data_IF_796615558110
#
_entry.id   IF_796615558110
#
_cell.length_a   1.000
_cell.length_b   1.000
_cell.length_c   1.000
_cell.angle_alpha   90.00
_cell.angle_beta   90.00
_cell.angle_gamma   90.00
#
_symmetry.space_group_name_H-M   'P 1'
#
loop_
_entity.id
_entity.type
_entity.pdbx_description
1 polymer ?
#
# COMPACT_ATOMS: atom_id res chain seq x y z
N UNK A 1 -32.10 -3.80 1.37
CA UNK A 1 -32.86 -2.95 2.30
C UNK A 1 -31.50 -1.74 2.26
N UNK A 2 -32.49 -0.48 1.81
CA UNK A 2 -32.00 0.70 1.62
C UNK A 2 -31.78 1.57 2.89
N UNK A 3 -30.73 1.52 3.08
CA UNK A 3 -30.13 2.21 4.04
C UNK A 3 -30.00 3.68 3.19
N UNK A 4 -31.24 4.77 3.57
CA UNK A 4 -31.64 5.65 3.30
C UNK A 4 -30.13 6.57 3.28
N UNK A 5 -29.87 8.18 1.95
CA UNK A 5 -28.75 8.42 1.66
C UNK A 5 -28.54 9.77 2.82
N UNK A 6 -29.37 9.58 4.08
CA UNK A 6 -29.41 10.37 5.19
C UNK A 6 -27.99 10.22 6.06
N UNK A 7 -27.63 8.96 6.13
CA UNK A 7 -26.48 8.69 7.42
C UNK A 7 -25.19 8.50 6.43
N UNK A 8 -25.11 8.76 4.95
CA UNK A 8 -24.19 9.13 4.36
C UNK A 8 -23.42 10.27 4.29
N UNK A 9 -24.44 11.54 4.65
CA UNK A 9 -23.15 12.52 4.64
C UNK A 9 -22.78 13.07 6.00
N UNK A 10 -22.98 12.03 7.37
CA UNK A 10 -22.35 12.30 8.19
C UNK A 10 -20.96 11.57 8.42
N UNK A 11 -20.55 10.42 7.68
CA UNK A 11 -20.00 10.13 7.77
C UNK A 11 -18.50 10.25 7.09
N UNK A 12 -18.88 11.57 6.02
CA UNK A 12 -17.37 12.07 5.47
C UNK A 12 -16.50 13.39 6.36
N UNK A 13 -17.02 13.65 7.27
CA UNK A 13 -16.20 14.35 8.41
C UNK A 13 -14.87 14.11 9.33
N UNK A 14 -15.15 12.78 9.36
CA UNK A 14 -13.92 11.95 10.65
C UNK A 14 -13.50 10.45 10.19
N UNK A 15 -12.73 10.76 9.12
CA UNK A 15 -11.74 9.64 8.77
C UNK A 15 -11.10 8.28 10.08
N UNK A 16 -10.71 9.89 11.14
CA UNK A 16 -9.59 9.32 12.18
C UNK A 16 -9.79 10.60 12.87
N UNK A 17 -9.74 10.79 14.75
CA UNK A 17 -10.15 11.85 15.34
C UNK A 17 -8.46 13.01 15.17
N UNK A 18 -8.61 13.88 14.75
CA UNK A 18 -7.67 14.93 14.83
C UNK A 18 -7.19 15.10 16.09
N UNK A 19 -7.99 15.28 16.82
CA UNK A 19 -7.59 15.64 18.47
C UNK A 19 -6.36 14.51 18.81
N UNK A 20 -7.19 13.20 18.21
CA UNK A 20 -6.20 11.85 19.49
C UNK A 20 -4.77 11.94 18.49
N UNK A 21 -4.53 12.25 17.17
CA UNK A 21 -3.38 12.57 16.25
C UNK A 21 -2.71 13.73 16.81
N UNK A 22 -3.03 14.84 17.26
CA UNK A 22 -2.65 15.73 18.14
C UNK A 22 -2.25 15.55 18.93
N UNK A 23 -2.36 14.69 19.75
CA UNK A 23 -2.21 14.30 21.32
C UNK A 23 -1.07 13.62 21.04
N UNK A 24 -1.57 12.51 19.88
CA UNK A 24 -0.15 11.04 19.95
C UNK A 24 1.37 12.10 19.38
N UNK A 25 1.01 12.93 18.54
CA UNK A 25 2.43 13.31 17.74
C UNK A 25 3.00 14.84 18.63
N UNK A 26 2.36 14.94 19.06
CA UNK A 26 2.48 17.02 19.68
C UNK A 26 2.93 16.35 21.36
N UNK A 27 1.42 15.99 22.12
CA UNK A 27 1.85 15.99 23.34
C UNK A 27 2.43 14.53 24.10
N UNK A 28 2.15 13.40 23.40
CA UNK A 28 2.40 12.05 23.83
C UNK A 28 4.03 11.82 23.18
N UNK A 29 4.36 11.68 22.18
CA UNK A 29 5.17 11.64 21.44
C UNK A 29 6.51 12.30 21.18
N UNK A 30 6.22 13.66 21.55
CA UNK A 30 6.99 15.23 21.20
C UNK A 30 7.73 15.27 20.02
N UNK A 31 6.91 15.11 18.96
CA UNK A 31 7.72 15.07 17.31
C UNK A 31 8.37 16.06 17.02
N UNK A 32 7.85 17.38 17.52
CA UNK A 32 8.94 18.55 17.66
C UNK A 32 10.59 18.67 17.92
N UNK A 33 10.61 17.75 18.98
CA UNK A 33 11.93 17.75 19.38
C UNK A 33 12.67 17.00 18.29
N UNK A 34 12.32 16.38 16.95
CA UNK A 34 13.18 16.12 15.84
C UNK A 34 13.01 17.30 15.03
N UNK A 35 12.84 18.78 15.27
CA UNK A 35 13.51 19.49 14.35
C UNK A 35 14.64 20.71 15.07
N UNK A 36 14.79 19.89 15.90
CA UNK A 36 16.67 20.03 16.68
C UNK A 36 17.33 19.49 16.11
N UNK A 37 17.35 18.20 15.45
CA UNK A 37 17.80 17.86 14.25
C UNK A 37 18.69 18.29 13.03
N UNK A 38 19.81 18.53 13.17
CA UNK A 38 20.49 19.06 11.33
C UNK A 38 19.64 18.87 10.72
N UNK A 39 18.86 17.31 10.30
CA UNK A 39 18.42 16.40 9.46
C UNK A 39 16.90 16.93 9.11
N UNK A 40 16.75 17.56 9.95
CA UNK A 40 15.00 17.88 10.04
C UNK A 40 14.88 19.84 10.20
N UNK A 41 15.96 20.44 10.43
CA UNK A 41 16.20 21.86 10.90
C UNK A 41 15.38 22.78 9.53
N UNK A 42 15.13 22.18 8.42
CA UNK A 42 14.24 23.11 7.50
C UNK A 42 13.10 22.85 7.48
N UNK A 43 12.45 21.96 8.78
CA UNK A 43 11.24 22.07 8.41
C UNK A 43 10.50 22.67 10.23
N UNK A 44 8.99 22.61 10.08
CA UNK A 44 8.61 23.35 11.04
C UNK A 44 6.86 22.14 11.70
N UNK A 45 6.40 22.91 12.60
CA UNK A 45 5.65 22.17 12.71
C UNK A 45 4.18 22.48 12.06
N UNK A 46 3.95 23.73 11.55
CA UNK A 46 3.19 24.35 10.49
C UNK A 46 3.06 23.37 9.41
N UNK A 47 4.86 22.71 8.74
CA UNK A 47 4.44 21.99 7.77
C UNK A 47 4.32 20.62 7.93
N UNK A 48 4.53 20.01 9.06
CA UNK A 48 3.76 18.55 9.50
C UNK A 48 2.12 19.06 9.60
N UNK A 49 1.89 20.13 9.74
CA UNK A 49 0.32 20.08 10.01
C UNK A 49 -0.15 20.31 8.69
N UNK A 50 0.42 21.14 8.06
CA UNK A 50 -0.40 21.30 6.56
C UNK A 50 -0.14 20.22 5.64
N UNK A 51 0.54 19.02 6.04
CA UNK A 51 0.69 17.63 5.10
C UNK A 51 -0.01 16.83 5.83
N UNK A 52 -0.43 17.20 6.96
CA UNK A 52 -1.53 15.80 7.59
C UNK A 52 -2.91 16.12 6.89
N UNK A 53 -2.68 18.41 7.25
CA UNK A 53 -4.25 18.55 6.34
C UNK A 53 -4.71 18.26 5.07
N UNK A 54 -3.24 18.32 4.47
CA UNK A 54 -3.74 17.78 3.05
C UNK A 54 -3.73 16.18 2.69
N UNK A 55 -3.36 15.62 3.10
CA UNK A 55 -2.95 14.14 3.33
C UNK A 55 -4.95 14.10 4.05
N UNK A 56 -5.55 14.83 4.68
CA UNK A 56 -6.68 14.42 5.11
C UNK A 56 -7.89 14.73 4.16
N UNK A 57 -7.83 15.83 3.45
CA UNK A 57 -8.38 16.05 2.49
C UNK A 57 -8.41 15.27 1.07
N UNK A 58 -7.15 14.83 0.55
CA UNK A 58 -7.10 13.79 -0.15
C UNK A 58 -7.81 12.25 0.21
N UNK A 59 -7.50 12.25 1.56
CA UNK A 59 -8.19 11.04 2.12
C UNK A 59 -9.68 11.06 1.47
N UNK A 60 -10.27 11.81 2.35
CA UNK A 60 -11.68 12.17 2.44
C UNK A 60 -12.29 12.46 0.77
N UNK A 61 -11.59 13.20 -0.08
CA UNK A 61 -12.00 13.20 -1.60
C UNK A 61 -12.12 12.16 -2.23
N UNK A 62 -10.82 11.83 -2.04
CA UNK A 62 -10.44 10.75 -2.84
C UNK A 62 -10.40 9.25 -2.91
N UNK A 63 -10.26 9.00 -1.13
CA UNK A 63 -10.05 7.63 -1.23
C UNK A 63 -11.14 7.21 -0.24
N UNK A 64 -11.83 7.45 0.11
CA UNK A 64 -13.15 7.52 1.08
C UNK A 64 -14.49 7.38 0.96
N UNK A 65 -14.70 8.34 -0.73
CA UNK A 65 -15.85 8.26 -1.47
C UNK A 65 -16.32 6.92 -2.57
N UNK A 66 -15.35 6.31 -2.62
CA UNK A 66 -15.32 4.87 -3.37
C UNK A 66 -15.05 3.89 -2.73
N UNK A 67 -14.57 3.75 -1.32
CA UNK A 67 -14.29 2.63 -0.45
C UNK A 67 -14.99 1.34 -0.37
N UNK A 68 -16.79 1.74 -0.52
CA UNK A 68 -17.56 0.67 -0.93
C UNK A 68 -18.25 0.21 -2.27
N UNK A 69 -17.66 0.97 -3.15
CA UNK A 69 -17.94 1.00 -4.14
C UNK A 69 -16.67 -0.23 -5.02
N UNK A 70 -15.47 0.21 -4.09
CA UNK A 70 -14.38 -0.61 -4.88
C UNK A 70 -14.40 -2.04 -4.33
N UNK A 71 -14.84 -2.09 -2.61
CA UNK A 71 -15.30 -3.46 -2.22
C UNK A 71 -16.23 -4.09 -3.11
N UNK A 72 -16.96 -3.68 -3.21
CA UNK A 72 -18.34 -4.54 -4.08
C UNK A 72 -18.01 -4.96 -5.19
N UNK A 73 -17.19 -4.28 -6.28
CA UNK A 73 -16.38 -4.47 -7.69
C UNK A 73 -15.11 -4.13 -7.63
N UNK A 74 -14.55 -5.82 -7.27
CA UNK A 74 -13.32 -5.77 -7.18
C UNK A 74 -13.23 -5.67 -8.62
N UNK A 75 -11.26 -5.26 -9.14
CA UNK A 75 -10.77 -5.81 -10.22
C UNK A 75 -11.15 -6.91 -10.48
N UNK A 76 -11.14 -6.68 -12.36
CA UNK A 76 -11.91 -8.13 -13.13
C UNK A 76 -10.67 -8.23 -14.17
N UNK A 77 -10.59 -9.40 -14.04
CA UNK A 77 -9.32 -9.90 -15.74
C UNK A 77 -10.07 -10.25 -16.40
N UNK A 78 -10.19 -9.60 -18.06
CA UNK A 78 -10.97 -9.75 -19.01
C UNK A 78 -10.22 -10.78 -19.87
N UNK A 79 -8.86 -11.14 -19.38
CA UNK A 79 -8.07 -12.19 -20.73
C UNK A 79 -6.89 -11.09 -21.11
N UNK A 80 -7.21 -10.11 -20.91
CA UNK A 80 -6.00 -8.81 -21.10
C UNK A 80 -5.37 -8.18 -20.44
N UNK A 81 -6.67 -7.39 -20.12
CA UNK A 81 -6.17 -6.28 -19.15
C UNK A 81 -7.23 -6.17 -17.88
N UNK A 82 -6.86 -5.75 -16.56
CA UNK A 82 -7.37 -5.87 -15.22
C UNK A 82 -7.97 -4.51 -14.94
N UNK A 83 -9.53 -4.81 -15.33
CA UNK A 83 -10.02 -3.64 -15.13
C UNK A 83 -10.44 -3.07 -13.60
N UNK A 84 -10.07 -1.68 -13.23
CA UNK A 84 -10.74 -1.21 -12.15
C UNK A 84 -11.49 0.06 -12.16
N UNK A 85 -12.45 0.41 -10.91
CA UNK A 85 -13.36 1.42 -11.37
C UNK A 85 -12.73 2.73 -11.31
N UNK A 86 -12.56 3.39 -12.29
CA UNK A 86 -12.35 4.91 -12.48
C UNK A 86 -11.85 5.50 -11.01
N UNK A 87 -12.33 5.51 -9.77
CA UNK A 87 -11.80 6.33 -8.63
C UNK A 87 -10.84 5.38 -8.28
N UNK A 88 -10.21 4.98 -8.39
CA UNK A 88 -8.91 4.06 -8.02
C UNK A 88 -7.65 4.87 -8.65
N UNK A 89 -7.79 5.11 -10.14
CA UNK A 89 -7.07 6.41 -10.94
C UNK A 89 -6.79 7.29 -10.23
N UNK A 90 -8.16 8.36 -10.12
CA UNK A 90 -8.11 9.58 -9.34
C UNK A 90 -7.66 9.67 -8.10
N UNK A 91 -7.40 8.36 -7.36
CA UNK A 91 -7.01 8.02 -5.87
C UNK A 91 -5.50 8.30 -5.89
N UNK A 92 -5.16 7.72 -7.22
CA UNK A 92 -3.39 7.02 -7.33
C UNK A 92 -3.01 8.35 -8.18
N UNK A 93 -3.55 9.23 -8.80
CA UNK A 93 -3.25 10.66 -9.61
C UNK A 93 -2.90 11.63 -8.02
N UNK A 94 -4.10 11.49 -7.33
CA UNK A 94 -3.89 12.79 -6.15
C UNK A 94 -2.95 12.35 -4.87
N UNK A 95 -2.59 11.24 -4.95
CA UNK A 95 -1.68 10.84 -4.10
C UNK A 95 -0.15 11.35 -4.25
N UNK A 96 0.23 11.05 -5.57
CA UNK A 96 1.51 11.41 -6.44
C UNK A 96 1.35 12.86 -6.28
N UNK A 97 0.14 13.79 -6.84
CA UNK A 97 0.42 14.92 -6.59
C UNK A 97 1.11 15.45 -5.38
N UNK A 98 0.54 14.56 -4.23
CA UNK A 98 0.58 14.93 -2.83
C UNK A 98 1.79 14.53 -2.43
N UNK A 99 2.81 14.14 -3.09
CA UNK A 99 4.39 13.59 -2.98
C UNK A 99 4.90 12.79 -2.07
N UNK A 100 3.52 11.63 -1.54
CA UNK A 100 3.46 10.78 -0.11
C UNK A 100 4.50 10.03 -0.73
N UNK A 101 4.53 9.35 -1.68
CA UNK A 101 5.46 7.85 -1.91
C UNK A 101 7.46 8.07 -1.95
N UNK A 102 7.81 9.53 -1.93
CA UNK A 102 8.65 10.07 -1.50
C UNK A 102 9.00 10.70 -0.68
N UNK A 103 8.21 11.05 0.30
CA UNK A 103 8.15 12.22 1.23
C UNK A 103 9.23 11.94 2.04
N UNK A 104 9.36 10.71 2.70
CA UNK A 104 10.48 10.35 3.60
C UNK A 104 11.97 10.68 3.24
N UNK A 105 12.35 11.24 1.41
CA UNK A 105 13.40 10.83 1.07
C UNK A 105 14.00 12.34 1.22
N UNK A 106 15.16 12.09 0.99
CA UNK A 106 16.05 13.56 1.51
C UNK A 106 15.68 14.58 0.03
N UNK A 107 15.59 15.93 0.17
CA UNK A 107 15.60 17.07 -0.98
C UNK A 107 16.85 16.96 -1.89
N UNK A 108 17.43 16.69 -1.81
CA UNK A 108 18.66 16.35 -2.60
C UNK A 108 18.31 15.45 -3.77
N UNK A 109 17.69 13.85 -2.98
CA UNK A 109 16.98 13.26 -3.91
C UNK A 109 15.30 13.47 -4.04
N UNK A 110 15.11 14.80 -4.33
CA UNK A 110 13.58 15.11 -4.85
C UNK A 110 12.83 15.25 -3.58
N UNK A 111 12.63 14.51 -2.85
CA UNK A 111 12.13 14.18 -1.59
C UNK A 111 11.48 15.42 -0.94
N UNK A 112 10.79 15.19 0.22
CA UNK A 112 10.57 16.05 1.11
C UNK A 112 10.70 16.03 2.73
N UNK A 113 11.96 14.86 3.00
CA UNK A 113 12.88 15.09 3.78
C UNK A 113 11.66 14.83 5.28
N UNK A 114 11.03 14.30 4.84
CA UNK A 114 9.74 14.02 6.58
C UNK A 114 10.01 13.58 7.27
N UNK A 115 10.14 13.84 8.37
CA UNK A 115 10.21 12.62 9.54
C UNK A 115 8.99 11.46 9.40
N UNK A 116 9.49 9.95 9.78
CA UNK A 116 8.81 8.58 9.27
C UNK A 116 7.50 8.74 10.26
N UNK A 117 7.69 9.48 11.47
CA UNK A 117 6.08 9.45 12.41
C UNK A 117 5.08 10.06 11.39
N UNK A 118 5.57 11.25 10.74
CA UNK A 118 4.73 12.23 9.60
C UNK A 118 4.17 11.37 8.88
N UNK A 119 4.94 10.78 8.23
CA UNK A 119 4.47 10.15 6.60
C UNK A 119 4.16 8.95 7.36
N UNK A 120 4.08 8.55 8.79
CA UNK A 120 3.10 7.46 9.19
C UNK A 120 2.09 7.82 9.44
N UNK A 121 1.80 8.86 10.28
CA UNK A 121 0.61 9.66 10.35
C UNK A 121 -0.41 10.24 9.08
N UNK A 122 0.26 10.31 8.07
CA UNK A 122 -0.44 10.75 6.40
C UNK A 122 -0.80 9.38 6.14
N UNK A 123 -0.17 8.33 6.10
CA UNK A 123 -0.81 7.10 5.95
C UNK A 123 -1.79 6.62 6.78
N UNK A 124 -1.93 7.12 7.92
CA UNK A 124 -3.25 6.86 8.79
C UNK A 124 -4.72 7.00 8.17
N UNK A 125 -4.43 8.09 8.02
CA UNK A 125 -5.84 9.16 7.06
C UNK A 125 -6.02 7.93 5.77
N UNK A 126 -4.97 7.55 4.89
CA UNK A 126 -5.27 7.19 3.58
C UNK A 126 -5.74 5.70 4.30
N UNK A 127 -4.98 4.93 4.67
CA UNK A 127 -5.40 3.35 5.50
C UNK A 127 -7.04 3.63 5.80
N UNK A 128 -7.11 4.44 6.82
CA UNK A 128 -8.81 4.94 7.20
C UNK A 128 -9.43 4.44 6.00
N UNK A 129 -9.12 5.74 5.54
CA UNK A 129 -10.46 5.85 4.11
C UNK A 129 -10.36 4.71 3.42
N UNK A 130 -9.30 4.16 2.83
CA UNK A 130 -9.56 3.48 1.92
C UNK A 130 -7.94 2.45 1.83
N UNK A 131 -7.81 1.45 2.55
CA UNK A 131 -6.52 0.60 2.61
C UNK A 131 -6.42 0.24 1.89
N UNK A 132 -7.37 -0.81 1.14
CA UNK A 132 -7.39 -1.54 -0.58
C UNK A 132 -6.66 -0.47 -1.30
N UNK A 133 -6.87 0.35 -1.78
CA UNK A 133 -6.55 1.36 -2.69
C UNK A 133 -5.25 2.31 -2.31
N UNK A 134 -4.99 2.26 -1.03
CA UNK A 134 -3.28 2.77 -0.32
C UNK A 134 -2.49 1.45 -0.98
N UNK A 135 -2.63 0.67 -1.03
CA UNK A 135 -1.77 -0.30 -0.91
C UNK A 135 -1.09 -0.16 -2.25
N UNK A 136 -1.33 0.47 -3.41
CA UNK A 136 -0.59 0.90 -4.39
C UNK A 136 0.67 1.59 -4.53
N UNK A 137 0.77 2.73 -3.88
CA UNK A 137 1.58 3.72 -3.29
C UNK A 137 2.73 3.11 -2.35
N UNK A 138 1.81 2.21 -1.37
CA UNK A 138 2.68 2.19 -0.62
C UNK A 138 3.40 0.73 -0.86
N UNK A 139 3.29 -0.13 -2.12
CA UNK A 139 4.09 -1.00 -2.52
C UNK A 139 5.20 -0.39 -3.47
N UNK A 140 4.91 1.07 -4.33
CA UNK A 140 5.79 1.32 -4.89
C UNK A 140 6.52 2.17 -3.91
N UNK A 141 6.58 3.15 -3.37
CA UNK A 141 7.08 3.15 -2.12
C UNK A 141 8.33 1.98 -2.10
N UNK A 142 8.21 1.28 -1.20
CA UNK A 142 8.68 -0.14 -1.30
C UNK A 142 9.66 -1.05 -2.26
N UNK A 143 9.33 -0.66 -3.04
CA UNK A 143 9.77 -0.90 -4.57
C UNK A 143 11.37 0.04 -4.67
N UNK A 144 10.76 1.17 -4.42
CA UNK A 144 11.56 2.81 -4.63
C UNK A 144 12.55 2.57 -3.46
N UNK A 145 12.44 1.96 -2.25
CA UNK A 145 13.07 1.92 -0.98
C UNK A 145 13.98 0.48 -1.51
N UNK A 146 14.01 -0.25 -1.68
CA UNK A 146 14.76 -1.37 -2.22
C UNK A 146 15.70 -1.07 -3.38
N UNK A 147 15.35 -0.72 -4.02
CA UNK A 147 16.12 -0.21 -5.39
C UNK A 147 17.35 1.18 -4.83
N UNK A 148 16.81 1.97 -4.12
CA UNK A 148 17.61 2.42 -3.50
C UNK A 148 18.26 2.55 -2.47
N UNK A 149 18.15 1.49 -1.84
CA UNK A 149 19.11 1.14 -0.65
C UNK A 149 19.90 0.22 -1.13
N UNK A 150 19.96 -0.59 -2.62
CA UNK A 150 20.71 -2.12 -2.77
C UNK A 150 20.80 -1.96 -4.44
N UNK A 151 20.35 -1.03 -4.95
CA UNK A 151 20.33 -1.16 -6.68
C UNK A 151 21.33 -0.24 -6.98
N UNK A 152 22.37 -0.36 -8.36
CA UNK A 152 23.06 -0.01 -8.79
C UNK A 152 23.02 1.83 -9.01
N UNK A 153 23.39 2.74 -9.23
CA UNK A 153 23.57 3.73 -10.32
C UNK A 153 22.87 4.23 -10.90
N UNK A 154 22.92 2.77 -12.19
CA UNK A 154 22.27 2.47 -13.35
C UNK A 154 20.60 2.33 -13.25
N UNK A 155 20.56 1.49 -12.09
CA UNK A 155 19.04 1.17 -12.09
C UNK A 155 18.64 2.09 -11.11
N UNK A 156 18.92 2.90 -9.94
CA UNK A 156 18.56 3.90 -9.08
C UNK A 156 17.99 5.17 -10.54
N UNK A 157 19.11 5.46 -11.62
CA UNK A 157 18.60 6.79 -12.33
C UNK A 157 17.90 5.79 -13.34
N UNK A 158 17.50 4.41 -13.75
CA UNK A 158 16.55 4.22 -14.47
C UNK A 158 15.19 4.20 -14.33
N UNK A 159 15.10 3.83 -12.95
CA UNK A 159 13.73 3.53 -11.99
C UNK A 159 13.06 4.22 -10.84
N UNK A 160 14.33 4.69 -10.42
CA UNK A 160 13.48 5.74 -9.15
C UNK A 160 12.38 7.19 -9.63
N UNK A 161 13.24 8.57 -10.80
CA UNK A 161 12.28 9.05 -10.97
C UNK A 161 10.79 8.44 -11.11
N UNK A 162 10.82 7.68 -12.15
CA UNK A 162 9.18 7.48 -12.58
C UNK A 162 8.48 6.61 -11.48
N UNK A 163 9.34 6.03 -10.98
CA UNK A 163 8.45 5.27 -9.37
C UNK A 163 7.92 6.55 -8.30
N UNK A 164 8.63 7.50 -8.10
CA UNK A 164 8.36 8.27 -7.25
C UNK A 164 7.41 9.45 -7.87
N UNK A 165 7.35 9.28 -9.08
CA UNK A 165 6.82 10.78 -9.92
C UNK A 165 5.25 9.85 -10.09
N UNK A 166 5.43 8.70 -10.21
CA UNK A 166 4.13 7.67 -9.94
C UNK A 166 3.34 7.11 -11.86
N UNK A 167 4.49 7.42 -12.46
CA UNK A 167 4.29 6.80 -13.77
C UNK A 167 4.65 5.39 -13.83
N UNK A 168 5.50 4.97 -12.84
CA UNK A 168 5.56 3.71 -12.74
C UNK A 168 5.04 2.84 -11.17
N UNK A 169 4.85 2.13 -11.65
CA UNK A 169 3.99 1.49 -9.97
C UNK A 169 5.71 0.43 -9.48
N UNK A 170 5.53 -0.19 -8.10
CA UNK A 170 5.97 -1.05 -7.74
C UNK A 170 5.21 -2.24 -7.32
N UNK A 171 5.82 -3.34 -7.14
CA UNK A 171 5.42 -4.74 -6.53
C UNK A 171 6.47 -5.65 -6.12
N UNK A 172 5.97 -6.39 -5.31
CA UNK A 172 7.33 -7.28 -4.46
C UNK A 172 6.03 -8.50 -4.88
N UNK A 173 7.35 -9.78 -5.38
CA UNK A 173 6.62 -11.03 -5.64
C UNK A 173 7.59 -12.05 -4.58
N UNK A 174 7.27 -12.77 -4.23
CA UNK A 174 8.06 -13.66 -2.99
C UNK A 174 7.40 -14.76 -3.06
N UNK A 175 5.95 -15.05 -2.67
CA UNK A 175 5.65 -16.35 -2.62
C UNK A 175 5.28 -17.36 -4.09
N UNK A 176 5.47 -18.70 -4.15
CA UNK A 176 5.06 -19.33 -5.34
C UNK A 176 4.01 -20.43 -4.89
N UNK A 177 3.38 -20.85 -5.85
CA UNK A 177 2.35 -22.10 -5.87
C UNK A 177 2.17 -22.99 -5.22
N UNK A 178 1.57 -23.21 -4.21
CA UNK A 178 1.61 -24.46 -3.41
C UNK A 178 2.37 -24.85 -2.40
N UNK A 179 2.96 -23.46 -1.72
CA UNK A 179 4.31 -23.28 -0.95
C UNK A 179 3.60 -21.96 -0.03
N UNK A 180 3.04 -22.55 1.36
CA UNK A 180 3.45 -21.21 2.38
C UNK A 180 5.09 -21.54 2.35
N UNK A 181 6.05 -20.73 1.60
CA UNK A 181 7.40 -21.01 1.57
C UNK A 181 8.17 -20.44 2.75
N UNK A 182 8.84 -21.62 3.26
CA UNK A 182 10.38 -21.25 3.54
C UNK A 182 10.78 -20.45 2.49
N UNK A 183 11.53 -19.81 2.63
CA UNK A 183 12.15 -19.30 1.14
C UNK A 183 13.05 -19.97 0.93
N UNK A 184 13.80 -20.97 1.46
CA UNK A 184 14.60 -21.69 0.58
C UNK A 184 14.29 -23.15 -0.13
N UNK A 185 12.50 -22.94 -0.42
CA UNK A 185 12.17 -24.01 -1.09
C UNK A 185 11.91 -22.74 -2.64
N UNK A 186 12.40 -21.73 -3.07
CA UNK A 186 11.94 -21.00 -4.08
C UNK A 186 13.04 -21.59 -5.23
N UNK A 187 11.78 -22.37 -6.29
CA UNK A 187 12.24 -22.66 -7.65
C UNK A 187 12.30 -22.03 -9.01
N UNK A 188 11.95 -20.40 -8.75
CA UNK A 188 11.78 -19.69 -9.79
C UNK A 188 13.52 -19.42 -9.83
N UNK A 189 13.60 -19.62 -11.39
CA UNK A 189 15.54 -19.58 -11.79
C UNK A 189 15.31 -18.44 -12.41
N UNK A 190 16.91 -17.95 -12.48
CA UNK A 190 17.34 -17.12 -13.28
C UNK A 190 18.71 -17.58 -14.02
N UNK A 191 18.97 -17.43 -15.26
CA UNK A 191 20.12 -17.73 -16.05
C UNK A 191 20.70 -15.86 -16.34
N UNK A 192 22.11 -16.49 -16.27
CA UNK A 192 23.09 -15.23 -16.50
C UNK A 192 22.97 -15.21 -17.89
N UNK A 193 22.71 -13.93 -19.24
CA UNK A 193 22.91 -13.97 -20.02
C UNK A 193 24.46 -13.28 -20.71
N UNK A 194 24.77 -13.40 -21.48
CA UNK A 194 26.15 -12.72 -21.92
C UNK A 194 26.47 -11.22 -21.93
N UNK A 195 25.00 -10.65 -22.20
CA UNK A 195 25.10 -8.94 -21.89
C UNK A 195 24.97 -8.85 -20.09
N UNK A 196 25.23 -9.86 -19.14
CA UNK A 196 25.22 -9.11 -17.45
C UNK A 196 24.05 -9.11 -17.40
N UNK A 197 22.73 -9.02 -18.29
CA UNK A 197 21.43 -9.71 -17.22
C UNK A 197 21.05 -11.00 -17.47
N UNK A 198 19.75 -10.86 -16.82
CA UNK A 198 19.17 -12.46 -16.08
C UNK A 198 17.93 -12.72 -16.80
N UNK A 199 17.76 -13.63 -17.43
CA UNK A 199 16.43 -14.12 -17.38
C UNK A 199 15.83 -15.23 -16.25
N UNK A 200 14.75 -14.93 -16.45
CA UNK A 200 14.19 -15.45 -15.31
C UNK A 200 12.65 -16.21 -15.84
N UNK A 201 12.31 -17.46 -15.28
CA UNK A 201 11.60 -18.31 -15.43
C UNK A 201 10.89 -19.25 -14.38
N UNK A 202 9.78 -18.92 -14.15
CA UNK A 202 8.83 -19.85 -13.06
C UNK A 202 7.30 -18.41 -12.71
N UNK A 203 6.65 -18.71 -12.01
CA UNK A 203 5.41 -17.81 -11.06
C UNK A 203 5.61 -17.58 -9.87
N UNK A 204 4.90 -16.36 -9.52
CA UNK A 204 4.62 -15.99 -8.12
C UNK A 204 3.33 -15.82 -7.94
N UNK A 205 3.05 -16.17 -6.73
CA UNK A 205 1.58 -16.33 -6.55
C UNK A 205 1.19 -14.78 -5.39
N UNK A 206 0.09 -14.82 -4.86
CA UNK A 206 -0.15 -13.43 -3.84
C UNK A 206 0.56 -12.49 -4.05
N UNK A 207 0.86 -11.75 -5.62
CA UNK A 207 1.52 -10.66 -5.72
C UNK A 207 0.24 -9.70 -6.16
N UNK A 208 0.83 -8.82 -4.74
CA UNK A 208 -0.24 -7.55 -4.56
C UNK A 208 -0.32 -6.85 -5.85
N UNK A 209 -1.18 -6.31 -6.21
CA UNK A 209 -1.35 -5.14 -7.41
C UNK A 209 -0.37 -5.27 -8.83
N UNK A 210 -0.26 -7.03 -8.95
CA UNK A 210 0.64 -7.74 -9.74
C UNK A 210 0.85 -6.92 -10.87
N UNK A 211 -0.64 -6.82 -11.34
CA UNK A 211 -0.94 -6.54 -13.02
C UNK A 211 -2.11 -5.11 -13.28
N UNK A 212 -2.08 -4.08 -13.36
CA UNK A 212 -3.45 -2.92 -13.80
C UNK A 212 -2.49 -1.80 -14.66
N UNK A 213 -3.58 -0.86 -15.09
CA UNK A 213 -3.73 0.15 -15.85
C UNK A 213 -3.54 1.16 -15.21
N UNK A 214 -2.97 1.45 -14.09
CA UNK A 214 -3.23 2.86 -13.15
C UNK A 214 -2.13 3.62 -13.39
N UNK A 215 -1.07 2.43 -13.76
CA UNK A 215 0.33 3.78 -14.45
C UNK A 215 0.85 2.77 -15.81
N UNK A 216 2.09 3.36 -15.99
CA UNK A 216 2.90 2.78 -17.84
C UNK A 216 3.29 2.14 -17.32
N UNK A 217 4.08 1.54 -16.08
CA UNK A 217 4.87 0.77 -16.30
C UNK A 217 4.75 -0.04 -14.85
N UNK A 218 5.44 -1.15 -14.27
CA UNK A 218 5.27 -2.03 -13.38
C UNK A 218 6.42 -2.54 -13.07
N UNK A 219 7.35 -2.05 -11.71
CA UNK A 219 8.44 -2.75 -11.54
C UNK A 219 8.21 -3.83 -10.72
N UNK A 220 8.43 -5.43 -10.79
CA UNK A 220 8.52 -6.48 -10.10
C UNK A 220 9.48 -6.41 -9.34
N UNK A 221 9.98 -6.47 -7.98
CA UNK A 221 10.90 -6.90 -7.13
C UNK A 221 10.38 -7.92 -6.87
N UNK A 222 11.56 -9.35 -7.63
CA UNK A 222 11.00 -10.49 -7.12
C UNK A 222 12.00 -11.60 -7.14
N UNK A 223 12.24 -12.28 -6.23
CA UNK A 223 13.17 -13.25 -5.33
C UNK A 223 13.30 -14.35 -6.31
N UNK A 224 14.72 -14.84 -6.60
CA UNK A 224 14.70 -16.26 -7.85
C UNK A 224 16.06 -16.96 -7.39
N UNK A 225 16.53 -17.86 -7.84
CA UNK A 225 17.66 -18.91 -7.64
C UNK A 225 18.27 -18.89 -9.00
N UNK A 226 19.83 -18.03 -8.88
CA UNK A 226 20.79 -18.32 -10.07
C UNK A 226 20.78 -19.83 -9.95
N UNK A 227 21.08 -20.16 -11.75
CA UNK A 227 21.35 -21.41 -11.92
C UNK A 227 23.09 -21.87 -10.99
N UNK A 228 22.98 -22.64 -10.42
CA UNK A 228 24.40 -23.20 -10.01
C UNK A 228 24.81 -22.67 -8.57
N UNK A 229 23.11 -21.92 -8.18
CA UNK A 229 23.52 -21.45 -6.83
C UNK A 229 23.56 -22.47 -5.44
N UNK A 230 23.70 -22.31 -3.96
CA UNK A 230 23.69 -22.29 -2.90
C UNK A 230 22.07 -23.34 -2.90
N UNK A 231 21.67 -24.12 -2.50
CA UNK A 231 20.66 -24.82 -1.76
C UNK A 231 20.58 -24.12 -0.77
N UNK A 232 19.19 -23.91 -0.59
CA UNK A 232 18.26 -23.39 0.45
C UNK A 232 18.18 -21.96 0.99
N UNK A 233 18.03 -21.37 1.48
CA UNK A 233 18.47 -19.76 1.64
C UNK A 233 19.03 -18.53 1.12
N UNK A 234 20.27 -19.35 1.41
CA UNK A 234 21.69 -18.94 0.71
C UNK A 234 21.58 -18.39 -0.69
N UNK A 235 21.02 -19.07 -1.52
CA UNK A 235 20.57 -19.29 -2.70
C UNK A 235 20.40 -18.08 -3.74
N UNK A 236 19.45 -17.11 -2.42
CA UNK A 236 18.43 -16.49 -3.39
C UNK A 236 18.80 -15.27 -3.53
N UNK A 237 18.56 -14.67 -4.53
CA UNK A 237 18.65 -13.46 -5.22
C UNK A 237 17.49 -12.26 -5.60
N UNK A 238 17.83 -11.11 -5.49
CA UNK A 238 17.01 -10.24 -5.67
C UNK A 238 16.67 -9.53 -7.21
N UNK A 239 15.42 -9.38 -8.15
CA UNK A 239 15.74 -8.63 -9.10
C UNK A 239 14.70 -8.21 -9.29
N UNK A 240 14.99 -6.84 -10.16
CA UNK A 240 14.09 -5.93 -10.68
C UNK A 240 13.54 -6.48 -12.41
N UNK A 241 12.00 -6.80 -12.27
CA UNK A 241 11.55 -7.34 -13.55
C UNK A 241 10.43 -6.18 -14.00
N UNK A 242 10.84 -5.37 -14.78
CA UNK A 242 9.73 -4.31 -15.16
C UNK A 242 9.27 -5.20 -16.24
N UNK A 243 7.81 -4.78 -16.28
CA UNK A 243 7.23 -6.06 -16.89
C UNK A 243 7.02 -5.06 -18.69
N UNK A 244 7.25 -3.49 -19.00
CA UNK A 244 7.56 -3.03 -19.98
C UNK A 244 9.22 -2.70 -20.07
N UNK A 245 10.34 -3.24 -20.65
CA UNK A 245 11.36 -3.10 -20.96
C UNK A 245 11.73 -1.88 -20.96
N UNK A 246 12.73 -0.81 -20.89
CA UNK A 246 13.30 0.29 -20.40
C UNK A 246 14.71 0.72 -21.43
N UNK A 247 14.29 1.49 -22.25
CA UNK A 247 15.50 1.30 -23.39
C UNK A 247 17.04 2.39 -22.94
N UNK A 248 18.22 2.30 -23.12
CA UNK A 248 19.09 2.95 -22.25
C UNK A 248 18.77 4.54 -22.37
N UNK A 249 17.85 5.12 -23.68
CA UNK A 249 17.64 6.47 -23.52
C UNK A 249 16.38 6.87 -22.89
N UNK A 250 15.92 5.77 -21.97
CA UNK A 250 14.67 5.66 -21.13
C UNK A 250 13.68 5.82 -21.43
N UNK A 251 13.66 5.54 -23.15
CA UNK A 251 11.85 5.37 -23.90
C UNK A 251 11.55 4.02 -23.09
N UNK A 252 10.14 3.52 -23.54
CA UNK A 252 9.98 2.27 -23.60
C UNK A 252 10.13 1.39 -24.73
N UNK A 253 10.68 -0.06 -24.15
CA UNK A 253 10.59 -0.81 -25.20
C UNK A 253 9.75 -1.81 -25.31
N UNK A 254 10.01 -2.68 -25.43
CA UNK A 254 9.27 -4.41 -26.07
C UNK A 254 8.52 -4.66 -24.39
N UNK A 255 7.48 -5.10 -24.73
CA UNK A 255 6.53 -5.86 -23.12
C UNK A 255 7.72 -7.00 -22.78
N UNK A 256 7.92 -6.99 -21.68
CA UNK A 256 8.56 -7.95 -21.18
C UNK A 256 7.85 -9.86 -21.22
N UNK A 257 8.11 -10.64 -20.97
CA UNK A 257 7.56 -11.76 -20.65
C UNK A 257 6.86 -12.01 -19.30
N UNK A 258 5.99 -11.40 -19.56
CA UNK A 258 5.45 -11.33 -17.90
C UNK A 258 3.87 -11.43 -17.92
N UNK A 259 2.88 -12.58 -17.59
CA UNK A 259 1.83 -12.84 -17.84
C UNK A 259 0.78 -12.89 -16.44
N UNK A 260 -0.23 -12.13 -16.35
CA UNK A 260 -1.12 -12.39 -15.41
C UNK A 260 -1.86 -14.07 -15.47
N UNK A 261 -2.01 -14.94 -14.91
CA UNK A 261 -2.22 -15.79 -14.89
C UNK A 261 -4.00 -16.28 -14.24
N UNK A 262 -3.65 -15.36 -13.35
CA UNK A 262 -5.20 -15.90 -12.58
C UNK A 262 -4.88 -13.94 -11.70
N UNK A 263 -6.53 -13.73 -11.23
CA UNK A 263 -6.54 -13.26 -9.86
C UNK A 263 -7.37 -13.74 -8.98
N UNK A 264 -7.10 -13.89 -7.76
CA UNK A 264 -7.38 -14.54 -6.65
C UNK A 264 -8.24 -13.54 -5.49
N UNK A 265 -9.85 -14.43 -5.61
CA UNK A 265 -10.24 -13.84 -4.72
C UNK A 265 -9.96 -13.05 -2.99
N UNK A 266 -10.73 -12.21 -2.39
CA UNK A 266 -9.68 -12.09 -1.22
C UNK A 266 -11.30 -11.67 0.13
N UNK A 267 -11.07 -12.17 0.77
CA UNK A 267 -12.41 -11.71 1.79
C UNK A 267 -12.64 -10.34 2.26
N UNK A 268 -11.61 -9.58 1.72
CA UNK A 268 -11.31 -8.05 2.34
C UNK A 268 -10.12 -7.40 1.53
N UNK A 269 -10.13 -6.17 1.76
CA UNK A 269 -9.04 -5.41 0.13
C UNK A 269 -8.88 -5.79 -0.97
N UNK A 270 -10.59 -5.76 -1.75
CA UNK A 270 -11.04 -6.31 -2.23
C UNK A 270 -10.22 -5.15 -3.60
N UNK A 271 -10.56 -4.30 -3.86
CA UNK A 271 -9.58 -3.46 -4.68
C UNK A 271 -8.53 -3.15 -5.20
N UNK A 272 -7.71 -4.11 -4.60
CA UNK A 272 -6.44 -4.50 -4.57
C UNK A 272 -6.05 -6.00 -5.13
N UNK A 273 -5.77 -5.99 -6.11
CA UNK A 273 -5.47 -7.43 -7.02
C UNK A 273 -4.79 -7.92 -6.36
N UNK A 274 -5.08 -9.33 -5.93
CA UNK A 274 -4.03 -10.84 -5.63
C UNK A 274 -3.98 -11.05 -6.70
N UNK A 275 -2.47 -11.50 -7.33
CA UNK A 275 -2.00 -12.02 -8.79
C UNK A 275 -1.82 -12.80 -8.96
N UNK A 276 -1.45 -13.64 -9.53
CA UNK A 276 -0.50 -15.43 -10.00
C UNK A 276 -0.09 -14.74 -11.42
N UNK A 277 1.51 -14.50 -11.46
CA UNK A 277 1.90 -13.73 -12.62
C UNK A 277 3.07 -15.05 -13.05
N UNK A 278 2.91 -15.57 -14.31
CA UNK A 278 3.89 -16.18 -14.76
C UNK A 278 4.77 -15.52 -15.75
N UNK A 279 6.20 -15.72 -15.21
CA UNK A 279 7.65 -14.73 -15.82
C UNK A 279 8.52 -15.78 -16.74
N UNK A 280 8.36 -15.50 -18.01
CA UNK A 280 9.39 -15.87 -19.22
C UNK A 280 8.66 -17.21 -19.74
N UNK A 281 7.36 -17.34 -20.05
CA UNK A 281 6.76 -18.45 -20.82
C UNK A 281 7.67 -19.03 -21.61
N UNK A 282 8.22 -18.24 -22.78
CA UNK A 282 9.02 -18.65 -23.76
C UNK A 282 10.55 -18.68 -23.78
N UNK A 283 11.10 -17.38 -23.57
CA UNK A 283 12.46 -17.43 -23.80
C UNK A 283 12.75 -17.14 -22.27
N UNK A 284 12.59 -16.24 -21.32
CA UNK A 284 12.42 -15.33 -20.28
C UNK A 284 11.92 -14.31 -20.22
N UNK A 285 11.79 -14.11 -18.92
CA UNK A 285 11.77 -12.29 -18.85
C UNK A 285 13.28 -11.65 -18.36
N UNK A 286 13.11 -10.98 -19.02
CA UNK A 286 14.69 -10.32 -18.64
C UNK A 286 14.39 -9.30 -17.04
N UNK A 287 16.05 -9.83 -16.67
CA UNK A 287 15.91 -9.15 -15.07
C UNK A 287 17.06 -8.52 -15.19
N UNK A 288 16.89 -7.85 -14.08
CA UNK A 288 18.35 -7.20 -13.67
C UNK A 288 18.82 -7.42 -12.00
N UNK A 289 19.40 -7.86 -11.35
CA UNK A 289 19.82 -8.37 -10.22
C UNK A 289 20.22 -7.42 -9.22
N UNK A 290 19.80 -7.22 -8.24
CA UNK A 290 19.85 -6.08 -7.46
C UNK A 290 21.13 -6.15 -6.20
N UNK A 291 21.79 -5.89 -6.19
CA UNK A 291 22.80 -5.48 -5.14
C UNK A 291 23.77 -7.44 -5.46
N UNK A 292 24.26 -7.58 -4.76
CA UNK A 292 25.11 -8.90 -4.88
C UNK A 292 24.06 -10.08 -5.23
N UNK A 293 24.89 -11.10 -5.57
CA UNK A 293 23.94 -12.52 -5.72
C UNK A 293 23.55 -13.11 -4.59
N UNK A 294 23.01 -13.81 -4.16
CA UNK A 294 22.69 -14.93 -3.07
C UNK A 294 22.53 -13.77 -1.88
N UNK A 295 22.10 -12.59 -2.14
CA UNK A 295 21.53 -11.83 -0.90
C UNK A 295 20.53 -11.14 -0.75
N UNK A 296 19.53 -11.58 -1.52
CA UNK A 296 17.86 -11.26 -1.70
C UNK A 296 17.25 -11.24 -0.62
N UNK A 297 17.27 -12.32 0.26
CA UNK A 297 16.45 -12.45 1.71
C UNK A 297 16.92 -11.50 2.52
N UNK A 298 18.07 -11.07 2.43
CA UNK A 298 18.50 -9.94 3.64
C UNK A 298 17.91 -8.73 3.15
N UNK A 299 18.21 -8.56 1.61
CA UNK A 299 17.36 -7.25 1.32
C UNK A 299 16.20 -7.12 1.68
N UNK A 300 15.08 -7.94 1.28
CA UNK A 300 13.86 -8.50 1.33
C UNK A 300 13.51 -8.40 2.71
N UNK A 301 14.18 -8.59 3.68
CA UNK A 301 14.02 -8.91 5.02
C UNK A 301 14.00 -7.42 5.91
N UNK A 302 14.69 -6.32 5.36
CA UNK A 302 15.02 -5.10 5.64
C UNK A 302 13.76 -4.41 5.38
N UNK A 303 12.98 -4.67 4.06
CA UNK A 303 12.04 -4.16 3.50
C UNK A 303 10.81 -4.57 4.85
N UNK A 304 10.70 -5.72 4.99
CA UNK A 304 9.63 -6.59 5.47
C UNK A 304 9.59 -5.96 6.95
N UNK A 305 10.36 -5.82 7.45
CA UNK A 305 10.37 -4.71 8.49
C UNK A 305 9.65 -3.63 8.77
N UNK A 306 10.35 -2.53 7.79
CA UNK A 306 9.13 -1.29 7.63
C UNK A 306 7.81 -1.99 6.80
N UNK A 307 7.18 -2.94 6.05
CA UNK A 307 6.10 -2.77 5.83
C UNK A 307 5.35 -4.05 6.55
N UNK A 308 5.86 -4.29 7.60
CA UNK A 308 5.18 -4.98 9.40
C UNK A 308 4.74 -3.97 10.25
N UNK A 309 5.64 -2.52 9.88
CA UNK A 309 5.41 -1.14 10.85
C UNK A 309 3.95 -0.60 9.96
N UNK A 310 4.15 -0.74 8.50
CA UNK A 310 2.59 -0.13 7.57
C UNK A 310 1.38 -0.62 7.84
N UNK A 311 1.26 -2.19 8.00
CA UNK A 311 0.53 -2.95 8.12
C UNK A 311 -0.27 -2.44 9.51
N UNK A 312 0.66 -3.37 10.94
CA UNK A 312 -0.11 -2.89 11.89
C UNK A 312 -0.55 -1.16 11.98
N UNK A 313 0.11 -0.50 11.18
CA UNK A 313 -0.45 1.21 11.25
C UNK A 313 -2.04 0.78 10.41
N UNK A 314 -1.98 0.22 9.42
CA UNK A 314 -3.12 0.18 8.80
C UNK A 314 -4.54 -0.45 9.35
N UNK A 315 -4.09 -1.60 10.00
CA UNK A 315 -4.40 -2.42 10.96
C UNK A 315 -5.12 -1.41 12.12
N UNK A 316 -4.38 -0.40 12.91
CA UNK A 316 -4.74 0.35 13.79
C UNK A 316 -5.54 1.48 13.61
N UNK A 317 -5.47 2.09 11.93
CA UNK A 317 -6.14 3.18 11.10
C UNK A 317 -7.76 2.27 11.14
N UNK A 318 -7.98 0.70 10.64
CA UNK A 318 -9.18 0.90 10.30
C UNK A 318 -9.96 0.12 11.65
N UNK A 319 -9.73 -0.25 12.91
CA UNK A 319 -10.19 -0.08 14.45
C UNK A 319 -10.57 1.62 14.54
N UNK A 320 -9.44 2.16 14.30
CA UNK A 320 -9.88 3.51 15.10
C UNK A 320 -11.31 4.14 13.86
N UNK A 321 -11.50 3.57 12.66
CA UNK A 321 -12.38 3.76 11.85
C UNK A 321 -13.68 3.26 12.48
N UNK A 322 -13.14 1.95 12.34
CA UNK A 322 -14.30 0.92 13.17
C UNK A 322 -15.10 1.67 14.76
N UNK A 323 -14.16 2.23 15.08
CA UNK A 323 -14.79 2.66 16.50
C UNK A 323 -15.44 4.10 16.32
N UNK A 324 -15.36 4.82 15.74
CA UNK A 324 -16.18 6.16 15.20
C UNK A 324 -17.28 5.91 14.60
N UNK A 325 -17.18 4.75 13.38
CA UNK A 325 -18.41 4.66 12.86
C UNK A 325 -19.39 3.89 14.46
N UNK A 326 -19.10 2.84 14.81
CA UNK A 326 -19.51 2.53 16.24
C UNK A 326 -20.18 3.36 16.81
N UNK A 327 -19.16 4.52 17.53
CA UNK A 327 -19.94 5.61 18.28
C UNK A 327 -20.70 6.64 17.63
N UNK A 328 -20.92 6.66 16.29
CA UNK A 328 -21.50 7.43 15.67
C UNK A 328 -23.25 6.94 15.38
N UNK A 329 -22.77 5.63 15.44
CA UNK A 329 -24.16 4.71 15.18
C UNK A 329 -25.13 4.76 16.28
N UNK A 330 -24.17 4.53 17.67
CA UNK A 330 -24.77 3.91 18.77
C UNK A 330 -25.00 5.25 19.32
N UNK A 331 -24.84 7.18 18.99
CA UNK A 331 -25.34 7.80 19.53
C UNK A 331 -26.34 8.65 18.11
N UNK A 332 -26.67 8.21 17.42
CA UNK A 332 -27.88 8.30 16.29
C UNK A 332 -29.20 7.29 16.76
N UNK A 333 -28.88 5.90 16.64
CA UNK A 333 -29.49 4.54 16.94
C UNK A 333 -30.27 4.61 18.06
N UNK A 334 -32.02 4.01 18.00
CA UNK A 334 -32.27 3.55 19.20
C UNK A 334 -32.82 2.40 18.52
N UNK A 335 -32.55 1.61 19.81
CA UNK A 335 -32.86 -0.01 19.79
C UNK A 335 -34.76 -0.25 19.25
N UNK A 336 -35.77 0.44 19.32
CA UNK A 336 -36.71 0.54 18.99
C UNK A 336 -36.94 1.01 17.49
N UNK A 337 -36.01 1.54 17.03
CA UNK A 337 -35.92 2.09 15.69
C UNK A 337 -35.74 0.81 14.96
N UNK A 338 -35.10 -0.35 15.37
CA UNK A 338 -34.59 -1.86 14.57
C UNK A 338 -35.57 -2.72 14.94
N UNK A 339 -36.51 -2.45 16.10
CA UNK A 339 -37.60 -3.17 16.06
C UNK A 339 -38.73 -3.03 15.28
N UNK A 340 -39.30 -3.76 14.36
CA UNK A 340 -40.70 -2.85 13.61
C UNK A 340 -42.28 -2.75 14.06
N UNK A 341 -42.33 -3.29 15.75
CA UNK A 341 -43.02 -3.67 16.67
C UNK A 341 -43.22 -2.29 17.42
N UNK A 342 -43.11 -1.51 17.33
CA UNK A 342 -43.33 -0.50 18.23
C UNK A 342 -44.65 0.93 17.65
N UNK A 343 -45.63 0.87 17.59
CA UNK A 343 -46.46 2.01 17.30
C UNK A 343 -46.41 2.92 18.51
N UNK A 344 -45.42 2.96 19.54
CA UNK A 344 -45.35 4.28 20.94
C UNK A 344 -44.19 5.31 20.41
N UNK A 345 -44.70 6.78 20.69
CA UNK A 345 -44.08 7.66 20.17
C UNK A 345 -43.22 7.84 21.85
N UNK A 346 -43.09 7.12 22.52
CA UNK A 346 -42.39 7.17 24.20
C UNK A 346 -40.90 7.65 23.81
N UNK A 347 -40.06 8.55 24.64
CA UNK A 347 -39.03 8.66 24.26
C UNK A 347 -38.14 7.65 24.20
N UNK A 348 -37.63 6.99 23.29
CA UNK A 348 -36.45 5.67 22.90
C UNK A 348 -35.31 6.29 22.79
N UNK A 349 -34.99 5.61 24.01
CA UNK A 349 -33.83 5.71 24.56
C UNK A 349 -32.33 5.44 23.59
N UNK A 350 -31.25 6.33 22.95
CA UNK A 350 -30.26 6.22 22.12
C UNK A 350 -29.07 4.70 22.47
N UNK A 351 -28.76 4.12 21.50
CA UNK A 351 -27.70 2.84 22.13
C UNK A 351 -26.82 3.17 22.95
N UNK A 352 -26.15 4.76 22.79
CA UNK A 352 -25.38 4.87 23.78
C UNK A 352 -25.34 5.24 24.81
N UNK A 353 -26.83 4.90 25.62
CA UNK A 353 -27.30 5.27 26.98
C UNK A 353 -27.53 3.70 27.51
N UNK A 354 -27.28 2.92 27.04
CA UNK A 354 -26.76 1.72 27.20
C UNK A 354 -25.72 1.61 27.77
N UNK A 355 -25.31 1.06 29.08
CA UNK A 355 -24.22 0.88 30.09
C UNK A 355 -23.24 -0.26 29.29
N UNK A 356 -24.17 -0.95 28.95
CA UNK A 356 -22.90 -2.12 28.33
C UNK A 356 -22.54 -1.84 26.57
N UNK A 357 -23.38 -0.92 26.22
CA UNK A 357 -22.49 -0.20 24.49
C UNK A 357 -21.44 1.04 25.01
N UNK A 358 -21.64 1.75 26.39
CA UNK A 358 -20.52 2.47 26.86
C UNK A 358 -19.10 1.59 27.13
N UNK A 359 -19.15 -0.01 27.77
CA UNK A 359 -18.17 -0.47 28.31
C UNK A 359 -17.98 -0.77 27.11
N UNK A 360 -18.43 -1.06 26.09
CA UNK A 360 -17.57 -1.70 24.59
C UNK A 360 -16.65 -0.78 24.04
N UNK A 361 -17.34 0.37 23.76
CA UNK A 361 -16.95 1.63 22.90
C UNK A 361 -15.75 1.93 24.20
N UNK A 362 -15.87 2.07 25.13
CA UNK A 362 -14.74 2.53 26.24
C UNK A 362 -13.65 1.48 25.88
N UNK A 363 -13.62 0.15 26.08
CA UNK A 363 -12.57 -0.88 25.55
C UNK A 363 -12.35 -0.78 24.47
N UNK A 364 -13.12 -0.38 23.24
CA UNK A 364 -12.02 -0.10 21.73
C UNK A 364 -11.42 1.05 22.00
N UNK A 365 -12.06 2.21 21.95
CA UNK A 365 -11.09 3.62 22.67
C UNK A 365 -9.85 3.38 23.36
N UNK A 366 -9.78 2.51 24.46
CA UNK A 366 -8.79 2.13 25.13
C UNK A 366 -7.80 1.61 24.66
N UNK A 367 -7.38 0.21 23.44
CA UNK A 367 -6.72 -0.34 22.64
C UNK A 367 -6.33 0.01 21.42
#
# INVERSE_FOLDING_TARGET
MIITHGVLLFMTDKILNSRDMDFLLYEFLNTELLLNRLHYAGHSKDLFDATLKSTQVVAQKYYANHYRKSDAHEPVFDGKHIQHIRETKEAWDAVVELGVIHAQQSFDEGGLQLPAIICMAANLYLNAANIATNSYHLLTAATANLIRSFGSEEQKKIFLPSLMNGEFSGTVGLAEVGQWVLPADIKMSATLEANGCYRIKGFKTLVTNGDHCLTDNIVHMVLARIEGAPKGADGISLFIVPKVLINEDGSFGELNEITLDNLLPKMGCRNSGSTVLSFGVNQGAKAYLVGKPHRGLHYVSKIMSDTCIRVSSGAAALASQGYLYSLNYARQCSPQQLSKESDSPSHSEKMIESTDVRRMLLMQKSY
#
